data_IF_160633326432
#
_entry.id   IF_160633326432
#
_cell.length_a   1.000
_cell.length_b   1.000
_cell.length_c   1.000
_cell.angle_alpha   90.00
_cell.angle_beta   90.00
_cell.angle_gamma   90.00
#
_symmetry.space_group_name_H-M   'P 1'
#
loop_
_entity.id
_entity.type
_entity.pdbx_description
1 polymer ?
#
# COMPACT_ATOMS: atom_id res chain seq x y z
N UNK A 1 -11.20 -5.79 7.60
CA UNK A 1 -10.22 -7.18 8.02
C UNK A 1 -8.77 -6.69 7.42
N UNK A 2 -7.75 -6.10 7.98
CA UNK A 2 -6.32 -6.18 7.36
C UNK A 2 -5.43 -7.28 7.51
N UNK A 3 -5.27 -8.05 6.58
CA UNK A 3 -4.35 -9.30 7.05
C UNK A 3 -2.79 -9.44 6.09
N UNK A 4 -1.54 -9.66 6.77
CA UNK A 4 -0.32 -9.42 6.45
C UNK A 4 0.11 -10.85 6.10
N UNK A 5 0.90 -11.13 4.97
CA UNK A 5 1.63 -12.49 4.60
C UNK A 5 2.73 -12.15 3.99
N UNK A 6 3.39 -13.37 4.00
CA UNK A 6 4.87 -13.06 3.35
C UNK A 6 4.84 -14.28 2.26
N UNK A 7 5.41 -14.29 1.22
CA UNK A 7 5.72 -15.15 -0.18
C UNK A 7 7.45 -15.43 -0.35
N UNK A 8 8.24 -15.96 -0.23
CA UNK A 8 9.08 -16.56 -0.32
C UNK A 8 9.96 -15.18 -0.07
N UNK A 9 9.89 -14.80 1.33
CA UNK A 9 10.80 -13.75 2.14
C UNK A 9 10.29 -13.66 3.31
N UNK A 10 11.67 -13.31 4.17
CA UNK A 10 10.85 -13.60 5.92
C UNK A 10 11.35 -11.66 6.20
N UNK A 11 10.36 -10.74 5.53
CA UNK A 11 10.14 -9.67 5.55
C UNK A 11 9.26 -9.19 7.03
N UNK A 12 9.92 -8.52 7.74
CA UNK A 12 8.65 -8.76 9.14
C UNK A 12 8.44 -7.32 8.96
N UNK A 13 6.87 -7.09 9.26
CA UNK A 13 5.92 -6.11 8.81
C UNK A 13 5.68 -5.50 10.47
N UNK A 14 6.12 -4.27 11.22
CA UNK A 14 6.01 -4.04 12.36
C UNK A 14 4.49 -3.34 12.46
N UNK A 15 4.29 -3.18 13.52
CA UNK A 15 3.28 -2.18 14.14
C UNK A 15 1.81 -2.42 13.06
N UNK A 16 1.59 -3.98 12.74
CA UNK A 16 0.32 -4.37 12.18
C UNK A 16 -1.03 -3.10 12.96
N UNK A 17 -0.88 -3.45 13.70
CA UNK A 17 -2.73 -2.81 14.61
C UNK A 17 -2.41 -1.47 14.09
N UNK A 18 -1.51 -1.04 14.20
CA UNK A 18 -1.58 0.85 14.65
C UNK A 18 -1.74 0.99 12.79
N UNK A 19 -0.93 0.26 11.51
CA UNK A 19 -0.88 0.43 10.44
C UNK A 19 -2.40 0.37 10.24
N UNK A 20 -3.45 -0.79 10.52
CA UNK A 20 -4.94 -1.18 10.21
C UNK A 20 -5.61 -0.27 10.59
N UNK A 21 -5.12 0.50 11.72
CA UNK A 21 -6.26 1.54 12.11
C UNK A 21 -6.10 2.79 11.40
N UNK A 22 -4.82 3.11 11.23
CA UNK A 22 -4.64 4.13 10.24
C UNK A 22 -4.90 4.08 8.66
N UNK A 23 -4.96 2.93 8.03
CA UNK A 23 -5.67 2.38 6.86
C UNK A 23 -7.51 2.73 6.87
N UNK A 24 -7.72 2.36 7.92
CA UNK A 24 -9.25 2.12 8.25
C UNK A 24 -9.48 4.05 8.06
N UNK A 25 -8.79 4.85 8.97
CA UNK A 25 -8.84 6.19 8.33
C UNK A 25 -8.63 7.27 6.80
N UNK A 26 -7.29 6.20 6.48
CA UNK A 26 -7.29 6.80 5.03
C UNK A 26 -8.63 6.05 4.39
N UNK A 27 -9.31 5.43 4.32
CA UNK A 27 -10.17 4.78 3.93
C UNK A 27 -11.51 5.50 3.61
N UNK A 28 -11.57 5.99 5.72
CA UNK A 28 -12.58 6.90 5.40
C UNK A 28 -12.19 8.29 5.17
N UNK A 29 -11.68 8.56 5.41
CA UNK A 29 -10.87 9.88 4.19
C UNK A 29 -11.21 10.20 2.86
N UNK A 30 -10.83 9.28 1.91
CA UNK A 30 -11.84 8.94 0.93
C UNK A 30 -13.01 8.58 0.35
N UNK A 31 -13.88 8.23 1.50
CA UNK A 31 -15.30 8.01 1.76
C UNK A 31 -16.01 6.50 1.43
N UNK A 32 -14.75 5.73 1.51
CA UNK A 32 -15.37 4.48 2.05
C UNK A 32 -15.16 3.68 3.36
N UNK A 33 -15.62 2.38 3.32
CA UNK A 33 -15.37 1.57 4.91
C UNK A 33 -14.28 0.41 4.21
N UNK A 34 -13.32 0.48 4.76
CA UNK A 34 -12.26 -0.68 4.85
C UNK A 34 -12.74 -1.91 5.08
N UNK A 35 -13.13 -2.88 3.92
CA UNK A 35 -13.29 -4.30 3.95
C UNK A 35 -12.10 -5.01 3.98
N UNK A 36 -11.97 -6.58 3.46
CA UNK A 36 -10.86 -7.26 3.55
C UNK A 36 -9.97 -7.03 2.79
N UNK A 37 -8.65 -6.47 3.17
CA UNK A 37 -7.55 -5.85 2.66
C UNK A 37 -6.84 -6.80 2.67
N UNK A 38 -5.63 -7.78 2.29
CA UNK A 38 -4.60 -8.32 2.48
C UNK A 38 -3.38 -7.61 1.76
N UNK A 39 -2.82 -8.06 2.55
CA UNK A 39 -1.05 -7.78 2.13
C UNK A 39 -0.45 -8.44 1.91
N UNK A 40 0.32 -8.71 0.67
CA UNK A 40 1.43 -9.88 0.65
C UNK A 40 2.86 -9.37 0.47
N UNK A 41 3.54 -9.83 1.38
CA UNK A 41 4.96 -9.29 0.83
C UNK A 41 5.75 -10.51 0.11
N UNK A 42 6.29 -10.35 -0.63
CA UNK A 42 6.94 -10.76 -1.75
C UNK A 42 8.65 -10.71 -1.88
N UNK A 43 9.37 -11.74 -2.30
CA UNK A 43 10.71 -11.96 -3.24
C UNK A 43 10.27 -11.07 -4.63
N UNK A 44 11.43 -10.34 -4.96
CA UNK A 44 11.35 -9.85 -6.21
C UNK A 44 10.97 -10.91 -7.25
N UNK A 45 11.38 -12.25 -7.23
CA UNK A 45 11.20 -13.55 -8.51
C UNK A 45 9.78 -13.49 -8.37
N UNK A 46 9.39 -13.54 -6.72
CA UNK A 46 7.92 -14.08 -7.31
C UNK A 46 6.98 -13.12 -8.03
N UNK A 47 7.10 -11.84 -7.51
CA UNK A 47 6.55 -10.73 -7.97
C UNK A 47 6.41 -10.14 -9.27
N UNK A 48 7.68 -10.50 -9.93
CA UNK A 48 8.22 -10.42 -11.36
C UNK A 48 7.29 -11.84 -11.92
N UNK A 49 7.37 -12.76 -11.61
CA UNK A 49 6.67 -14.03 -12.33
C UNK A 49 5.21 -13.64 -12.04
N UNK A 50 4.51 -13.04 -10.85
CA UNK A 50 2.79 -12.63 -11.36
C UNK A 50 2.78 -11.66 -11.99
N UNK A 51 3.72 -11.11 -12.17
CA UNK A 51 3.50 -9.63 -13.33
C UNK A 51 3.46 -10.12 -14.56
N UNK A 52 4.21 -10.96 -14.66
CA UNK A 52 3.89 -11.69 -16.09
C UNK A 52 2.99 -12.55 -16.17
N UNK A 53 2.37 -13.60 -14.99
CA UNK A 53 1.42 -14.56 -15.23
C UNK A 53 0.33 -14.10 -15.24
N UNK A 54 -0.32 -12.61 -14.65
CA UNK A 54 -1.68 -12.48 -14.72
C UNK A 54 -1.43 -10.74 -15.13
N UNK A 55 -0.83 -9.81 -15.42
CA UNK A 55 -0.61 -8.61 -15.96
C UNK A 55 0.22 -9.05 -16.96
N UNK A 56 0.72 -9.39 -17.65
CA UNK A 56 2.00 -9.61 -18.81
C UNK A 56 2.73 -8.74 -18.99
N UNK A 57 2.91 -8.22 -18.09
CA UNK A 57 4.20 -7.31 -17.99
C UNK A 57 5.60 -8.21 -17.27
N UNK A 58 6.37 -7.86 -17.94
CA UNK A 58 8.05 -8.48 -18.01
C UNK A 58 9.20 -7.39 -17.24
N UNK A 59 8.42 -6.74 -16.89
CA UNK A 59 9.14 -5.48 -15.36
C UNK A 59 9.34 -5.67 -14.15
N UNK A 60 9.99 -5.19 -13.75
CA UNK A 60 9.89 -5.04 -12.00
C UNK A 60 8.95 -3.80 -11.79
N UNK A 61 8.14 -4.06 -11.04
CA UNK A 61 6.79 -2.83 -10.08
C UNK A 61 7.12 -3.54 -8.95
N UNK A 62 6.90 -2.48 -8.08
CA UNK A 62 6.84 -2.02 -6.47
C UNK A 62 5.83 -2.60 -5.95
N UNK A 63 4.47 -2.73 -6.68
CA UNK A 63 3.56 -3.47 -5.84
C UNK A 63 2.41 -3.74 -7.51
N UNK A 64 1.13 -5.01 -7.03
CA UNK A 64 0.56 -5.63 -7.53
C UNK A 64 -0.79 -5.56 -6.92
N UNK A 65 -1.66 -5.21 -7.65
CA UNK A 65 -3.09 -4.78 -6.79
C UNK A 65 -4.40 -5.75 -7.57
N UNK A 66 -5.02 -6.46 -6.88
CA UNK A 66 -6.27 -7.47 -7.26
C UNK A 66 -7.34 -6.51 -6.49
N UNK A 67 -8.27 -5.52 -7.29
CA UNK A 67 -9.38 -4.80 -6.43
C UNK A 67 -11.10 -5.65 -6.37
N UNK A 68 -11.28 -6.07 -5.51
CA UNK A 68 -12.96 -6.49 -5.19
C UNK A 68 -13.29 -6.03 -4.48
N UNK A 69 -13.08 -4.48 -4.79
CA UNK A 69 -14.14 -3.53 -3.71
C UNK A 69 -15.46 -2.99 -4.79
N UNK A 70 -16.26 -2.63 -3.82
CA UNK A 70 -17.81 -2.01 -4.05
C UNK A 70 -17.42 -0.59 -3.68
N UNK A 71 -17.22 0.04 -4.97
CA UNK A 71 -17.12 1.61 -4.47
C UNK A 71 -18.47 2.11 -4.66
N UNK A 72 -19.16 1.45 -5.67
CA UNK A 72 -20.54 2.19 -6.10
C UNK A 72 -22.19 2.24 -5.18
N UNK A 73 -21.77 0.60 -4.53
CA UNK A 73 -22.76 0.19 -4.13
C UNK A 73 -22.63 0.57 -2.26
N UNK A 74 -22.21 -0.72 -1.58
CA UNK A 74 -21.89 -0.40 -0.41
C UNK A 74 -20.97 0.45 0.39
N UNK A 75 -20.08 0.77 -0.80
CA UNK A 75 -18.94 1.83 -0.33
C UNK A 75 -17.94 0.95 0.17
N UNK A 76 -17.52 -0.18 0.21
CA UNK A 76 -16.37 -1.19 0.54
C UNK A 76 -15.31 -1.50 -0.44
N UNK A 77 -13.90 -0.59 0.21
CA UNK A 77 -12.80 -1.42 -0.20
C UNK A 77 -12.42 -2.56 0.03
N UNK A 78 -11.99 -3.31 -0.47
CA UNK A 78 -11.27 -4.90 -0.83
C UNK A 78 -10.08 -5.34 -1.42
N UNK A 79 -9.49 -6.08 -1.11
CA UNK A 79 -8.40 -6.78 -2.22
C UNK A 79 -6.99 -7.37 -1.53
N UNK A 80 -6.72 -7.38 -2.53
CA UNK A 80 -5.04 -8.21 -2.33
C UNK A 80 -4.23 -7.28 -2.82
N UNK A 81 -2.90 -6.70 -2.15
CA UNK A 81 -1.94 -6.14 -2.25
C UNK A 81 -0.72 -6.67 -2.70
N UNK A 82 -0.09 -6.95 -3.28
CA UNK A 82 1.31 -7.62 -3.71
C UNK A 82 2.25 -6.74 -3.68
N UNK A 83 3.40 -6.88 -2.60
CA UNK A 83 4.68 -5.74 -2.65
C UNK A 83 5.81 -6.69 -2.77
N UNK A 84 6.84 -6.18 -3.50
CA UNK A 84 7.72 -6.46 -4.05
C UNK A 84 9.36 -5.46 -2.95
N UNK A 85 9.28 -6.41 -1.72
CA UNK A 85 10.06 -5.90 -0.30
C UNK A 85 10.96 -5.32 -1.27
N UNK A 86 12.19 -5.95 -1.95
CA UNK A 86 13.49 -5.70 -2.80
C UNK A 86 13.36 -4.41 -3.49
N UNK A 87 12.24 -4.58 -3.72
CA UNK A 87 12.67 -2.93 -5.20
C UNK A 87 11.65 -1.78 -3.87
N UNK A 88 11.41 -1.94 -2.82
CA UNK A 88 10.67 -0.82 -2.04
C UNK A 88 11.92 -0.36 -1.31
N UNK A 89 13.00 -1.63 -0.95
CA UNK A 89 14.24 -1.62 -0.42
C UNK A 89 14.94 -0.54 -1.30
N UNK A 90 15.08 -0.93 -2.29
CA UNK A 90 16.19 -0.24 -3.79
C UNK A 90 15.65 1.08 -3.68
N UNK A 91 14.29 1.11 -3.70
CA UNK A 91 13.48 2.74 -4.02
C UNK A 91 13.84 3.44 -2.72
N UNK A 92 13.78 2.88 -1.55
CA UNK A 92 14.08 3.86 -0.33
C UNK A 92 15.33 4.78 -0.44
N UNK A 93 16.19 3.91 -0.70
CA UNK A 93 17.92 4.22 -1.05
C UNK A 93 17.76 5.10 -1.96
N UNK A 94 17.69 4.87 -3.49
CA UNK A 94 17.53 5.48 -4.76
C UNK A 94 17.18 7.20 -4.25
N UNK A 95 15.54 7.39 -3.85
CA UNK A 95 15.24 8.35 -2.99
C UNK A 95 15.42 9.23 -1.53
N UNK A 96 16.31 8.60 -0.89
CA UNK A 96 17.33 9.26 0.14
C UNK A 96 15.94 9.06 1.28
N UNK A 97 15.25 7.90 1.46
CA UNK A 97 14.28 7.38 2.21
C UNK A 97 14.87 6.29 2.93
N UNK A 98 14.12 5.89 4.02
CA UNK A 98 14.26 4.79 5.14
C UNK A 98 13.32 3.57 3.99
N UNK A 99 13.93 2.43 4.74
CA UNK A 99 12.71 1.71 3.81
C UNK A 99 11.46 1.51 4.59
N UNK A 100 11.07 1.84 6.09
CA UNK A 100 10.01 1.51 6.56
C UNK A 100 9.47 2.86 6.29
N UNK A 101 9.72 4.48 5.90
CA UNK A 101 8.81 4.92 4.95
C UNK A 101 8.25 4.92 3.94
N UNK A 102 9.17 4.52 2.84
CA UNK A 102 9.44 4.07 1.22
C UNK A 102 8.11 2.84 1.82
N UNK A 103 8.04 1.72 2.65
CA UNK A 103 7.13 0.51 2.61
C UNK A 103 5.97 1.15 3.37
N UNK A 104 5.70 2.23 4.15
CA UNK A 104 4.03 2.75 4.27
C UNK A 104 3.62 3.47 2.83
N UNK A 105 4.44 4.31 2.58
CA UNK A 105 3.92 4.83 1.21
C UNK A 105 3.71 4.09 0.35
N UNK A 106 4.52 2.65 0.01
CA UNK A 106 4.20 1.63 -0.76
C UNK A 106 2.64 0.87 -0.14
N UNK A 107 2.24 1.35 1.04
CA UNK A 107 1.00 0.47 1.69
C UNK A 107 0.06 1.30 1.48
N UNK A 108 -0.09 2.96 1.50
CA UNK A 108 -1.16 3.55 1.50
C UNK A 108 -1.44 3.60 0.27
N UNK A 109 -0.59 3.59 -0.59
CA UNK A 109 -0.06 3.45 -2.61
C UNK A 109 -1.47 2.67 -2.80
N UNK A 110 -1.23 1.63 -2.35
CA UNK A 110 -2.35 -0.05 -2.66
C UNK A 110 -3.58 0.38 -2.34
N UNK A 111 -3.37 0.86 -0.98
CA UNK A 111 -4.90 1.21 -0.21
C UNK A 111 -5.92 2.28 -1.87
N UNK A 112 -4.86 2.90 -2.18
CA UNK A 112 -5.52 4.24 -2.72
C UNK A 112 -5.92 4.03 -3.88
N UNK A 113 -4.74 2.95 -4.46
CA UNK A 113 -5.88 2.18 -5.73
C UNK A 113 -7.05 1.75 -5.29
N UNK A 114 -7.03 1.27 -4.54
CA UNK A 114 -8.64 -0.12 -4.22
C UNK A 114 -9.49 1.17 -4.03
N UNK A 115 -9.26 2.79 -3.45
CA UNK A 115 -10.46 3.69 -3.16
C UNK A 115 -10.53 4.14 -4.74
N UNK A 116 -10.23 3.81 -5.40
CA UNK A 116 -10.26 4.35 -7.21
C UNK A 116 -9.31 5.64 -7.83
N UNK A 117 -7.93 5.71 -6.74
CA UNK A 117 -7.18 6.65 -7.08
C UNK A 117 -6.96 6.12 -8.34
N UNK A 118 -6.12 7.01 -9.49
CA UNK A 118 -5.27 6.60 -10.63
C UNK A 118 -3.83 7.47 -10.34
N UNK A 119 -2.77 6.74 -10.99
CA UNK A 119 -1.57 7.48 -11.42
C UNK A 119 -1.37 7.15 -12.55
N UNK A 120 -1.88 6.85 -13.86
CA UNK A 120 -1.55 6.56 -15.15
C UNK A 120 -1.11 8.04 -15.44
N UNK A 121 -1.62 9.05 -15.41
CA UNK A 121 -1.63 10.24 -16.29
C UNK A 121 -0.67 11.41 -15.15
N UNK A 122 -0.12 12.12 -15.66
CA UNK A 122 0.99 13.11 -14.81
C UNK A 122 -0.27 13.80 -13.85
N UNK A 123 -1.39 14.31 -14.17
CA UNK A 123 -2.06 14.96 -13.25
C UNK A 123 -2.45 13.93 -12.22
N UNK A 124 -3.25 12.74 -12.82
CA UNK A 124 -3.31 11.71 -11.56
C UNK A 124 -1.79 11.04 -10.69
N UNK A 125 -1.24 10.62 -11.39
CA UNK A 125 0.15 10.85 -10.54
C UNK A 125 0.52 11.99 -9.25
N UNK A 126 0.40 13.22 -9.99
CA UNK A 126 0.35 13.83 -8.55
C UNK A 126 -0.93 13.97 -7.37
N UNK A 127 -1.93 13.45 -8.02
CA UNK A 127 -3.02 13.24 -6.88
C UNK A 127 -2.61 12.49 -6.09
N UNK A 128 -2.18 11.38 -6.38
CA UNK A 128 -1.66 10.41 -5.50
C UNK A 128 -0.22 10.44 -4.69
N UNK A 129 0.70 11.63 -5.53
CA UNK A 129 1.27 11.77 -4.49
C UNK A 129 1.17 12.61 -3.37
N UNK A 130 0.09 13.53 -3.52
CA UNK A 130 -0.07 14.13 -2.54
C UNK A 130 -0.78 13.13 -1.67
N UNK A 131 -1.75 12.79 -2.26
CA UNK A 131 -2.31 11.74 -1.07
C UNK A 131 -1.44 11.02 0.10
N UNK A 132 -0.61 10.35 -0.94
CA UNK A 132 0.36 9.53 0.26
C UNK A 132 0.82 10.84 0.75
N UNK A 133 1.64 11.94 0.85
CA UNK A 133 2.24 12.87 1.03
C UNK A 133 1.39 13.23 2.84
N UNK A 134 -0.11 13.16 2.54
CA UNK A 134 -0.97 13.45 3.47
C UNK A 134 -1.07 12.28 4.17
N UNK A 135 -1.42 11.41 4.03
CA UNK A 135 -1.37 10.14 4.78
C UNK A 135 -0.52 9.44 5.40
N UNK A 136 0.92 9.88 4.79
CA UNK A 136 2.11 9.73 5.50
C UNK A 136 2.44 10.59 6.79
N UNK A 137 1.36 11.97 6.99
CA UNK A 137 1.87 12.95 7.69
C UNK A 137 1.11 12.45 9.05
N UNK A 138 -0.43 12.08 8.70
CA UNK A 138 -1.42 11.61 9.35
C UNK A 138 -0.71 10.18 9.91
N UNK A 139 -0.17 9.15 9.77
CA UNK A 139 0.43 8.13 10.18
C UNK A 139 1.22 8.77 11.68
N UNK A 140 2.34 9.76 10.59
CA UNK A 140 3.10 10.67 11.53
C UNK A 140 2.37 10.73 13.42
N UNK A 141 1.52 11.57 12.70
CA UNK A 141 0.91 12.57 13.61
C UNK A 141 0.16 11.39 15.15
N UNK A 142 -0.31 10.03 14.19
CA UNK A 142 -0.68 9.21 15.12
C UNK A 142 0.17 8.53 15.65
N UNK A 143 0.96 8.34 15.45
CA UNK A 143 2.23 7.97 16.32
C UNK A 143 3.01 8.89 17.29
N UNK A 144 2.78 10.07 17.17
CA UNK A 144 3.28 10.99 18.08
C UNK A 144 2.14 10.93 19.36
N UNK A 145 1.05 11.15 19.22
CA UNK A 145 -0.22 10.73 20.46
C UNK A 145 -0.16 9.81 20.77
N UNK A 146 0.26 8.27 19.99
CA UNK A 146 0.45 7.32 20.71
C UNK A 146 1.97 7.15 21.84
N UNK A 147 2.84 8.73 21.50
CA UNK A 147 3.66 8.43 22.20
C UNK A 147 3.82 9.29 23.39
N UNK A 148 2.43 10.62 23.52
CA UNK A 148 2.45 11.35 24.19
C UNK A 148 1.55 10.99 25.68
N UNK A 149 1.36 9.53 25.58
CA UNK A 149 0.46 8.56 26.39
C UNK A 149 1.20 7.80 27.31
#
# INVERSE_FOLDING_TARGET
>A
MVRYYNDSTSYRFLQKRAVASWLRQVAQAEGYALGDVTYIFCSSTVHRKMNVDFIGHDYFTDIITFDYSDLKGERIVSGDIFIDVETVTDNARIYGSTAREEMLRVVVHGLLHLCGQKDKTPRAEKQMHRKEDKYLELWHKMQEECSTK
#
